data_IF_610321493810
#
_entry.id   IF_610321493810
#
_cell.length_a   1.000
_cell.length_b   1.000
_cell.length_c   1.000
_cell.angle_alpha   90.00
_cell.angle_beta   90.00
_cell.angle_gamma   90.00
#
_symmetry.space_group_name_H-M   'P 1'
#
loop_
_entity.id
_entity.type
_entity.pdbx_description
1 polymer ?
#
# COMPACT_ATOMS: atom_id res chain seq x y z
N UNK A 1 12.79 -3.81 -9.56
CA UNK A 1 12.00 -2.83 -9.08
C UNK A 1 12.86 -0.93 -9.71
N UNK A 2 13.93 -0.92 -10.23
CA UNK A 2 14.68 0.15 -10.83
C UNK A 2 14.30 0.58 -12.03
N UNK A 3 14.03 -1.14 -12.78
CA UNK A 3 13.83 -0.89 -14.46
C UNK A 3 12.15 -0.25 -14.22
N UNK A 4 11.65 -0.16 -13.23
CA UNK A 4 9.99 -0.22 -13.23
C UNK A 4 9.98 1.60 -12.61
N UNK A 5 10.55 2.17 -12.08
CA UNK A 5 11.14 3.31 -11.21
C UNK A 5 11.50 4.24 -12.98
N UNK A 6 12.09 3.84 -13.16
CA UNK A 6 12.85 3.91 -14.60
C UNK A 6 11.93 4.78 -15.62
N UNK A 7 11.10 3.69 -16.20
CA UNK A 7 9.48 3.91 -16.97
C UNK A 7 8.40 5.48 -16.28
N UNK A 8 8.47 5.78 -15.12
CA UNK A 8 7.92 6.87 -14.80
C UNK A 8 8.39 8.10 -15.01
N UNK A 9 7.64 8.74 -16.06
CA UNK A 9 8.10 9.95 -16.91
C UNK A 9 7.02 10.98 -16.36
N UNK A 10 6.10 10.41 -15.91
CA UNK A 10 5.37 11.72 -15.40
C UNK A 10 4.61 12.09 -13.44
N UNK A 11 6.28 11.68 -12.94
CA UNK A 11 6.27 11.95 -11.79
C UNK A 11 6.68 13.14 -11.51
N UNK A 12 7.39 13.83 -10.34
CA UNK A 12 8.06 15.41 -10.18
C UNK A 12 9.47 14.60 -10.10
N UNK A 13 9.95 15.32 -10.55
CA UNK A 13 11.92 14.79 -10.38
C UNK A 13 12.16 14.52 -9.12
N UNK A 14 12.55 15.49 -8.12
CA UNK A 14 12.31 15.49 -6.79
C UNK A 14 12.11 14.35 -6.08
N UNK A 15 10.61 13.57 -6.29
CA UNK A 15 10.22 12.29 -5.99
C UNK A 15 10.93 11.49 -6.71
N UNK A 16 11.01 11.69 -8.11
CA UNK A 16 11.98 10.23 -8.56
C UNK A 16 13.97 10.06 -7.86
N UNK A 17 14.27 11.70 -7.52
CA UNK A 17 15.43 11.58 -6.98
C UNK A 17 15.71 11.09 -5.77
N UNK A 18 14.74 11.15 -4.91
CA UNK A 18 14.88 10.40 -3.49
C UNK A 18 14.06 9.09 -3.78
N UNK A 19 13.90 8.69 -4.65
CA UNK A 19 13.40 7.03 -4.69
C UNK A 19 14.66 5.96 -5.18
N UNK A 20 15.14 6.88 -6.15
CA UNK A 20 16.43 6.28 -6.64
C UNK A 20 17.33 6.38 -5.38
N UNK A 21 17.64 7.39 -4.64
CA UNK A 21 18.59 7.82 -3.42
C UNK A 21 17.98 6.28 -2.74
N UNK A 22 16.99 6.01 -1.83
CA UNK A 22 16.59 5.00 -1.38
C UNK A 22 17.58 3.43 -2.11
N UNK A 23 16.81 3.26 -3.55
CA UNK A 23 17.15 1.94 -4.06
C UNK A 23 18.59 2.07 -4.05
N UNK A 24 19.55 3.34 -4.28
CA UNK A 24 20.75 2.78 -4.10
C UNK A 24 21.47 2.60 -2.91
N UNK A 25 20.89 3.44 -1.72
CA UNK A 25 21.38 3.04 -0.07
C UNK A 25 21.03 1.39 0.25
N UNK A 26 19.71 1.01 -0.68
CA UNK A 26 19.53 -0.51 -0.30
C UNK A 26 18.29 -0.75 0.85
N UNK A 27 17.22 -1.16 0.16
CA UNK A 27 16.25 -1.22 0.87
C UNK A 27 15.80 -2.45 2.30
N UNK A 28 16.49 -1.54 3.75
CA UNK A 28 16.10 -2.60 4.75
C UNK A 28 15.26 -2.69 4.99
N UNK A 29 15.30 -4.32 5.96
CA UNK A 29 14.07 -4.66 6.18
C UNK A 29 13.09 -4.07 7.30
N UNK A 30 11.75 -4.01 7.38
CA UNK A 30 10.88 -3.16 8.14
C UNK A 30 10.04 -4.31 8.87
N UNK A 31 9.75 -4.27 10.09
CA UNK A 31 9.02 -5.45 10.71
C UNK A 31 7.68 -4.30 10.72
N UNK A 32 6.86 -5.91 9.81
CA UNK A 32 5.46 -5.61 9.75
C UNK A 32 4.21 -6.14 10.80
N UNK A 33 5.11 -6.53 12.19
CA UNK A 33 4.55 -6.28 13.57
C UNK A 33 4.60 -5.73 14.80
N UNK A 34 3.32 -5.74 15.63
CA UNK A 34 4.00 -5.19 16.56
C UNK A 34 3.09 -5.68 17.91
N UNK A 35 3.99 -5.91 18.90
CA UNK A 35 3.27 -6.49 20.17
C UNK A 35 2.17 -5.39 21.03
N UNK A 36 1.19 -5.81 20.50
CA UNK A 36 -0.24 -4.74 21.35
C UNK A 36 -1.66 -5.35 20.93
N UNK A 37 -2.45 -5.10 21.70
CA UNK A 37 -3.71 -5.44 21.31
C UNK A 37 -4.83 -4.69 20.90
N UNK A 38 -4.24 -3.88 20.32
CA UNK A 38 -5.48 -3.03 19.33
C UNK A 38 -5.07 -2.81 17.81
N UNK A 39 -5.51 -3.43 17.04
CA UNK A 39 -5.29 -3.77 15.18
C UNK A 39 -5.68 -4.67 14.95
N UNK A 40 -5.23 -5.40 13.66
CA UNK A 40 -5.56 -6.49 13.01
C UNK A 40 -4.89 -7.91 13.61
N UNK A 41 -5.25 -8.50 13.70
CA UNK A 41 -4.52 -9.79 14.68
C UNK A 41 -3.84 -10.64 13.85
N UNK A 42 -2.61 -10.96 13.70
CA UNK A 42 -1.45 -11.33 12.79
C UNK A 42 -2.15 -13.14 12.66
N UNK A 43 -2.37 -13.71 11.17
CA UNK A 43 -3.01 -14.62 11.35
C UNK A 43 -2.02 -15.62 11.24
N UNK A 44 -0.85 -16.14 12.02
CA UNK A 44 0.21 -16.93 12.45
C UNK A 44 -0.57 -17.73 13.92
N UNK A 45 -0.33 -19.24 14.24
CA UNK A 45 -0.05 -19.40 15.46
C UNK A 45 0.99 -19.23 16.27
N UNK A 46 2.05 -18.84 15.65
CA UNK A 46 3.17 -18.51 16.49
C UNK A 46 3.23 -17.07 17.04
N UNK A 47 3.09 -16.01 16.04
CA UNK A 47 2.31 -14.74 16.44
C UNK A 47 1.42 -14.43 17.33
N UNK A 48 0.31 -15.09 17.93
CA UNK A 48 -0.67 -14.77 19.10
C UNK A 48 -0.01 -13.80 19.69
N UNK A 49 -0.81 -12.73 19.94
CA UNK A 49 -0.84 -11.69 20.88
C UNK A 49 -0.36 -10.26 19.97
N UNK A 50 0.48 -10.61 19.07
CA UNK A 50 0.53 -9.67 17.61
C UNK A 50 -0.38 -8.90 16.93
N UNK A 51 -0.52 -8.14 16.23
CA UNK A 51 -1.06 -7.50 15.63
C UNK A 51 -0.43 -6.98 14.47
N UNK A 52 -0.73 -6.88 12.88
CA UNK A 52 -0.02 -5.76 11.63
C UNK A 52 -0.36 -4.82 12.16
N UNK A 53 0.89 -3.72 11.58
CA UNK A 53 1.71 -2.99 11.78
C UNK A 53 1.07 -1.69 11.15
N UNK A 54 0.75 -1.04 11.45
CA UNK A 54 -0.50 0.05 10.86
C UNK A 54 -0.19 0.49 9.63
N UNK A 55 1.10 1.27 8.86
CA UNK A 55 1.64 1.26 8.22
C UNK A 55 1.93 -0.01 6.96
N UNK A 56 1.72 -1.23 7.19
CA UNK A 56 1.83 -2.58 6.35
C UNK A 56 0.15 -2.32 6.19
N UNK A 57 -0.80 -2.96 6.67
CA UNK A 57 -2.11 -2.64 6.86
C UNK A 57 -3.14 -1.66 5.99
N UNK A 58 -2.45 0.06 6.16
CA UNK A 58 -3.61 1.01 5.85
C UNK A 58 -3.95 1.38 4.84
N UNK A 59 -2.57 1.12 3.76
CA UNK A 59 -2.72 1.17 2.46
C UNK A 59 -3.83 -0.22 1.70
N UNK A 60 -3.72 -0.98 2.27
CA UNK A 60 -4.53 -2.51 2.33
C UNK A 60 -6.53 -1.81 2.25
N UNK A 61 -6.57 -0.71 3.36
CA UNK A 61 -7.71 -0.37 3.57
C UNK A 61 -8.24 0.13 2.23
N UNK A 62 -7.83 0.74 1.25
CA UNK A 62 -7.83 1.58 0.30
C UNK A 62 -8.85 0.43 -0.71
N UNK A 63 -8.29 -0.43 -1.35
CA UNK A 63 -8.92 -2.29 -1.56
C UNK A 63 -9.97 -2.34 -0.83
N UNK A 64 -9.74 -2.73 0.19
CA UNK A 64 -11.27 -2.79 1.53
C UNK A 64 -12.12 -1.69 1.19
N UNK A 65 -12.10 -0.89 1.30
CA UNK A 65 -13.06 0.40 1.67
C UNK A 65 -13.90 0.18 -0.53
N UNK A 66 -12.95 0.07 -1.64
CA UNK A 66 -13.36 -0.17 -2.87
C UNK A 66 -14.44 -1.48 -3.04
N UNK A 67 -14.54 -2.94 -2.10
CA UNK A 67 -15.30 -3.94 -1.41
C UNK A 67 -15.77 -3.62 -1.57
N UNK A 68 -16.41 -3.46 -0.14
CA UNK A 68 -17.19 -2.64 0.90
C UNK A 68 -18.19 -1.66 -0.43
N UNK A 69 -17.86 -0.52 -0.83
CA UNK A 69 -18.34 0.25 -1.52
C UNK A 69 -18.94 -0.42 -3.11
N UNK A 70 -18.09 -1.56 -3.37
CA UNK A 70 -19.02 -2.63 -4.85
C UNK A 70 -20.26 -3.01 -3.89
N UNK A 71 -20.07 -3.84 -3.13
CA UNK A 71 -21.23 -4.54 -2.30
C UNK A 71 -22.23 -3.80 -2.25
N UNK A 72 -22.22 -2.67 -1.51
CA UNK A 72 -23.01 -1.88 -1.23
C UNK A 72 -24.28 -0.91 -2.71
N UNK A 73 -22.63 -1.37 -3.86
CA UNK A 73 -24.24 -1.11 -4.84
C UNK A 73 -24.52 -2.10 -6.06
N UNK A 74 -24.46 -3.26 -4.94
CA UNK A 74 -25.23 -4.66 -5.40
C UNK A 74 -24.43 -4.98 -6.65
N UNK A 75 -22.78 -5.05 -6.69
CA UNK A 75 -22.13 -5.25 -7.50
C UNK A 75 -20.58 -5.63 -7.17
N UNK A 76 -20.65 -7.03 -6.52
CA UNK A 76 -20.05 -7.26 -5.53
C UNK A 76 -18.34 -7.47 -6.35
N UNK A 77 -18.45 -7.81 -7.48
CA UNK A 77 -17.26 -7.96 -8.39
C UNK A 77 -16.91 -6.90 -8.99
N UNK A 78 -17.37 -5.63 -8.56
CA UNK A 78 -17.03 -4.16 -9.55
C UNK A 78 -15.86 -3.73 -8.92
N UNK A 79 -15.38 -3.85 -7.60
CA UNK A 79 -13.73 -3.49 -7.19
C UNK A 79 -12.83 -3.81 -8.31
N UNK A 80 -12.70 -5.66 -8.62
CA UNK A 80 -11.98 -6.29 -9.63
C UNK A 80 -11.62 -4.81 -10.86
N UNK A 81 -12.28 -5.09 -11.52
CA UNK A 81 -12.46 -3.64 -12.76
C UNK A 81 -11.21 -2.56 -12.32
N UNK A 82 -11.41 -1.57 -10.82
CA UNK A 82 -10.85 -0.97 -10.69
C UNK A 82 -9.41 -1.07 -10.35
N UNK A 83 -9.04 -2.54 -9.12
CA UNK A 83 -7.52 -2.67 -8.93
C UNK A 83 -6.98 -3.94 -9.46
N UNK A 84 -7.47 -4.28 -10.25
CA UNK A 84 -7.24 -6.03 -11.00
C UNK A 84 -6.66 -5.68 -12.72
N UNK A 85 -7.31 -4.86 -13.16
CA UNK A 85 -7.55 -4.50 -14.53
C UNK A 85 -6.31 -3.19 -14.91
N UNK A 86 -5.30 -3.60 -15.90
CA UNK A 86 -4.21 -3.31 -16.08
C UNK A 86 -4.19 -2.20 -17.43
N UNK A 87 -5.63 -1.61 -16.97
CA UNK A 87 -5.64 -0.40 -18.21
C UNK A 87 -6.52 0.87 -17.24
N UNK A 88 -6.08 0.15 -15.80
CA UNK A 88 -7.10 1.02 -15.00
C UNK A 88 -6.39 1.91 -14.63
N UNK A 89 -6.30 3.52 -14.75
CA UNK A 89 -4.94 4.02 -14.02
C UNK A 89 -5.68 4.71 -12.45
N UNK A 90 -4.92 4.56 -11.43
CA UNK A 90 -5.00 4.25 -10.01
C UNK A 90 -4.23 5.86 -9.92
N UNK A 91 -4.89 6.71 -8.94
CA UNK A 91 -4.36 8.06 -8.87
C UNK A 91 -4.03 8.16 -7.41
N UNK A 92 -3.03 8.17 -6.60
CA UNK A 92 -3.30 8.12 -4.94
C UNK A 92 -2.88 9.74 -4.78
N UNK A 93 -3.79 10.52 -4.35
CA UNK A 93 -3.62 11.73 -3.81
C UNK A 93 -2.53 12.31 -2.05
N UNK A 94 -1.61 12.02 -2.36
CA UNK A 94 -0.86 11.92 -0.88
C UNK A 94 0.01 13.57 -1.21
N UNK A 95 -0.42 14.21 0.34
CA UNK A 95 0.53 15.25 1.23
C UNK A 95 1.93 14.90 1.49
N UNK A 96 2.71 15.78 0.68
CA UNK A 96 4.45 15.86 1.89
C UNK A 96 4.16 15.81 3.19
N UNK A 97 4.34 15.27 3.63
CA UNK A 97 4.74 15.26 5.40
C UNK A 97 6.12 16.71 5.16
N UNK A 98 5.61 17.85 5.45
CA UNK A 98 6.77 18.55 5.80
C UNK A 98 6.86 18.50 7.69
N UNK A 99 8.27 18.06 7.40
CA UNK A 99 8.82 18.24 9.27
C UNK A 99 9.35 19.35 9.35
#
# INVERSE_FOLDING_TARGET
>A
MSDWIEKKTDWKEHVLGFVKGWLKEGLRDRPITRDMSWGVPVPLEQAKGKVLYVWFDAPIGYISSTIEWSEKKGKPDLWKDYWLNKETKLVHFIGAKNN
#
